data_IF_268797764371
#
_entry.id   IF_268797764371
#
_cell.length_a   1.000
_cell.length_b   1.000
_cell.length_c   1.000
_cell.angle_alpha   90.00
_cell.angle_beta   90.00
_cell.angle_gamma   90.00
#
_symmetry.space_group_name_H-M   'P 1'
#
loop_
_entity.id
_entity.type
_entity.pdbx_description
1 polymer ?
#
# COMPACT_ATOMS: atom_id res chain seq x y z
N UNK A 1 10.83 7.66 3.14
CA UNK A 1 9.50 6.97 3.91
C UNK A 1 9.64 5.57 3.49
N UNK A 2 9.04 4.63 4.23
CA UNK A 2 8.18 3.86 3.75
C UNK A 2 6.62 3.67 4.26
N UNK A 3 6.29 3.07 2.94
CA UNK A 3 4.66 3.35 3.31
C UNK A 3 3.86 1.91 3.07
N UNK A 4 4.39 0.62 4.03
CA UNK A 4 3.61 0.17 4.28
C UNK A 4 2.20 -0.15 4.32
N UNK A 5 1.35 -0.01 4.03
CA UNK A 5 -0.09 0.53 4.45
C UNK A 5 -1.03 -1.38 4.36
N UNK A 6 -2.13 -0.45 5.46
CA UNK A 6 -2.80 -1.55 5.42
C UNK A 6 -4.11 -1.10 5.30
N UNK A 7 -5.10 -1.32 4.66
CA UNK A 7 -6.85 -0.75 4.03
C UNK A 7 -7.11 -1.04 5.51
N UNK A 8 -7.53 -0.01 5.83
CA UNK A 8 -8.54 0.44 6.96
C UNK A 8 -8.03 0.81 8.31
N UNK A 9 -5.98 0.31 8.78
CA UNK A 9 -5.85 0.62 9.61
C UNK A 9 -4.81 2.16 9.68
N UNK A 10 -4.45 2.17 7.79
CA UNK A 10 -3.62 3.83 8.36
C UNK A 10 -4.75 4.88 8.24
N UNK A 11 -4.46 6.03 8.53
CA UNK A 11 -4.90 7.34 8.10
C UNK A 11 -3.96 7.86 7.16
N UNK A 12 -4.45 8.72 6.16
CA UNK A 12 -3.70 8.83 4.92
C UNK A 12 -3.26 10.22 5.81
N UNK A 13 -3.92 11.14 6.54
CA UNK A 13 -3.30 12.69 7.19
C UNK A 13 -2.30 12.30 7.67
N UNK A 14 -1.64 10.80 8.72
CA UNK A 14 -0.21 10.82 8.92
C UNK A 14 0.70 10.55 8.18
N UNK A 15 0.01 10.35 7.19
CA UNK A 15 1.71 10.32 5.95
C UNK A 15 1.45 12.21 5.54
N UNK A 16 0.26 12.86 5.65
CA UNK A 16 0.29 14.26 5.05
C UNK A 16 0.83 15.15 6.05
N UNK A 17 0.97 14.85 7.61
CA UNK A 17 1.31 15.33 8.72
C UNK A 17 2.93 15.13 8.47
N UNK A 18 3.87 13.79 8.34
CA UNK A 18 4.72 13.60 7.90
C UNK A 18 5.51 14.59 6.41
N UNK A 19 5.15 14.51 5.50
CA UNK A 19 5.43 15.10 4.69
C UNK A 19 5.67 16.66 4.80
N UNK A 20 4.87 17.21 5.44
CA UNK A 20 4.51 18.37 6.02
C UNK A 20 5.98 19.13 6.46
N UNK A 21 5.86 18.05 8.05
CA UNK A 21 7.71 18.37 8.74
C UNK A 21 8.31 18.08 8.09
N UNK A 22 8.56 17.13 6.92
CA UNK A 22 10.06 16.81 6.33
C UNK A 22 9.85 18.06 5.50
N UNK A 23 9.29 18.85 4.53
CA UNK A 23 9.09 19.77 4.08
C UNK A 23 9.43 21.28 5.20
N UNK A 24 8.70 21.04 6.07
CA UNK A 24 9.08 22.80 6.73
C UNK A 24 10.42 22.29 7.27
N UNK A 25 11.47 21.52 7.05
CA UNK A 25 13.06 21.26 7.62
C UNK A 25 14.01 21.87 6.30
N UNK A 26 13.44 22.33 5.17
CA UNK A 26 13.99 22.23 4.16
C UNK A 26 14.31 20.94 3.23
N UNK A 27 13.85 20.09 3.40
CA UNK A 27 14.31 19.06 2.80
C UNK A 27 13.12 17.78 1.91
N UNK A 28 13.01 17.32 0.96
CA UNK A 28 12.07 16.61 -0.14
C UNK A 28 11.76 15.03 0.83
N UNK A 29 10.51 15.06 0.74
CA UNK A 29 10.28 13.41 1.08
C UNK A 29 10.24 12.71 0.00
N UNK A 30 10.62 11.25 0.15
CA UNK A 30 11.02 10.40 -0.56
C UNK A 30 10.49 9.08 -0.33
N UNK A 31 9.73 8.42 -0.87
CA UNK A 31 9.16 7.03 -0.55
C UNK A 31 10.09 5.82 -1.78
N UNK A 32 10.49 5.26 -0.69
CA UNK A 32 11.34 4.54 -1.20
C UNK A 32 10.57 2.80 -1.22
N UNK A 33 9.60 2.96 -0.53
CA UNK A 33 8.64 1.45 -0.19
C UNK A 33 7.22 2.18 -0.09
N UNK A 34 6.23 1.70 -0.58
CA UNK A 34 5.19 1.81 -1.07
C UNK A 34 4.57 0.83 -1.53
N UNK A 35 3.62 0.13 -0.50
CA UNK A 35 2.64 -0.81 -0.80
C UNK A 35 1.13 -1.13 0.07
N UNK A 36 0.19 -1.24 -0.21
CA UNK A 36 -1.12 -1.38 0.25
C UNK A 36 -1.92 -2.76 0.66
N UNK A 37 -1.43 -3.43 1.63
CA UNK A 37 -2.26 -5.01 1.78
C UNK A 37 -3.34 -4.92 2.50
N UNK A 38 -4.52 -5.74 1.59
CA UNK A 38 -6.03 -5.77 1.80
C UNK A 38 -6.20 -6.82 2.86
N UNK A 39 -5.48 -7.16 3.31
CA UNK A 39 -5.18 -8.38 3.76
C UNK A 39 -5.59 -7.92 5.54
N UNK A 40 -6.31 -8.95 6.46
CA UNK A 40 -6.58 -8.86 7.92
C UNK A 40 -4.99 -8.72 8.17
N UNK A 41 -4.96 -7.87 9.39
CA UNK A 41 -3.78 -7.38 10.18
C UNK A 41 -3.84 -8.41 11.61
N UNK A 42 -2.46 -9.38 11.53
CA UNK A 42 -2.55 -10.30 11.98
C UNK A 42 -2.04 -9.69 14.02
N UNK A 43 -3.74 -9.98 14.69
CA UNK A 43 -3.10 -9.53 16.17
C UNK A 43 -2.52 -7.75 16.18
N UNK A 44 -3.26 -7.11 15.20
CA UNK A 44 -2.25 -5.47 14.93
C UNK A 44 -0.79 -4.97 15.40
N UNK A 45 -0.55 -6.47 14.45
CA UNK A 45 1.07 -5.99 13.96
C UNK A 45 1.77 -5.18 13.27
N UNK A 46 2.27 -3.93 14.09
CA UNK A 46 2.78 -2.88 13.59
C UNK A 46 4.54 -3.02 13.19
N UNK A 47 4.91 -3.94 13.57
CA UNK A 47 6.07 -4.37 13.39
C UNK A 47 6.94 -4.32 12.35
N UNK A 48 8.17 -3.79 12.15
CA UNK A 48 8.81 -4.53 10.86
C UNK A 48 10.30 -5.44 11.09
N UNK A 49 10.13 -5.69 12.30
CA UNK A 49 10.92 -6.99 12.41
C UNK A 49 10.50 -8.68 11.37
N UNK A 50 11.38 -8.47 11.13
CA UNK A 50 11.67 -9.98 9.77
C UNK A 50 11.68 -10.97 10.68
N UNK A 51 11.88 -11.24 11.63
CA UNK A 51 11.83 -12.57 12.40
C UNK A 51 11.03 -12.80 13.00
N UNK A 52 9.91 -12.13 12.66
CA UNK A 52 8.13 -12.27 13.39
C UNK A 52 7.63 -12.86 11.97
N UNK A 53 7.21 -14.15 12.83
CA UNK A 53 6.72 -14.83 11.84
C UNK A 53 5.32 -15.80 12.78
N UNK A 54 4.19 -15.77 11.72
CA UNK A 54 3.01 -16.01 12.37
C UNK A 54 2.27 -17.24 11.73
N UNK A 55 1.39 -17.95 12.48
CA UNK A 55 1.74 -19.38 11.62
C UNK A 55 -0.18 -18.67 10.74
N UNK A 56 0.24 -19.61 9.41
CA UNK A 56 -1.02 -19.76 8.52
C UNK A 56 -2.23 -20.09 9.14
N UNK A 57 -3.24 -19.04 8.50
CA UNK A 57 -4.66 -19.19 9.41
C UNK A 57 -5.52 -19.04 8.27
N UNK A 58 -6.13 -19.74 7.45
CA UNK A 58 -7.47 -19.20 6.39
C UNK A 58 -8.45 -17.82 6.82
N UNK A 59 -8.69 -17.53 7.86
CA UNK A 59 -9.20 -16.38 8.08
C UNK A 59 -8.35 -14.99 8.19
N UNK A 60 -6.95 -15.49 7.79
CA UNK A 60 -5.78 -14.03 7.78
C UNK A 60 -5.64 -13.89 6.44
N UNK A 61 -6.15 -15.13 5.53
CA UNK A 61 -6.24 -14.76 4.07
C UNK A 61 -7.67 -15.01 3.13
N UNK A 62 -8.44 -14.79 3.67
CA UNK A 62 -9.71 -14.59 3.04
C UNK A 62 -10.32 -14.76 1.89
N UNK A 63 -8.82 -14.01 1.24
CA UNK A 63 -9.09 -13.02 -0.14
C UNK A 63 -8.40 -14.47 -1.74
N UNK A 64 -7.80 -15.82 -1.00
CA UNK A 64 -6.89 -16.78 -1.47
C UNK A 64 -7.71 -16.88 -2.78
N UNK A 65 -9.06 -17.07 -3.06
CA UNK A 65 -9.91 -17.15 -4.05
C UNK A 65 -10.10 -16.10 -5.40
N UNK A 66 -9.48 -14.48 -4.84
CA UNK A 66 -10.34 -13.47 -5.61
C UNK A 66 -10.40 -12.44 -4.61
N UNK A 67 -10.29 -11.44 -4.59
CA UNK A 67 -10.52 -10.19 -4.01
C UNK A 67 -11.95 -10.05 -4.56
N UNK A 68 -12.85 -9.85 -3.19
CA UNK A 68 -14.58 -9.36 -3.74
C UNK A 68 -14.32 -7.41 -3.79
N UNK A 69 -15.74 -7.70 -5.17
CA UNK A 69 -15.86 -6.34 -5.08
C UNK A 69 -15.60 -4.89 -4.22
N UNK A 70 -16.04 -5.32 -3.07
CA UNK A 70 -16.43 -4.47 -2.06
C UNK A 70 -15.09 -4.22 -1.37
N UNK A 71 -13.85 -4.96 -1.50
CA UNK A 71 -12.53 -4.43 -1.03
C UNK A 71 -11.74 -4.10 -2.36
N UNK A 72 -11.95 -4.37 -3.23
CA UNK A 72 -11.34 -3.79 -4.03
C UNK A 72 -11.64 -2.13 -4.58
N UNK A 73 -12.89 -1.86 -4.62
CA UNK A 73 -13.25 -0.59 -4.88
C UNK A 73 -12.72 -0.31 -3.09
N UNK A 74 -12.78 0.23 -2.03
CA UNK A 74 -12.25 0.67 -0.67
C UNK A 74 -10.44 0.73 -1.07
N UNK A 75 -10.01 -0.50 -1.67
CA UNK A 75 -8.50 -0.12 -1.95
C UNK A 75 -8.17 0.63 -3.05
N UNK A 76 -8.96 0.80 -4.01
CA UNK A 76 -8.91 1.66 -5.36
C UNK A 76 -9.66 2.95 -4.77
N UNK A 77 -10.22 3.56 -3.74
CA UNK A 77 -10.42 4.84 -3.43
C UNK A 77 -9.59 5.29 -2.19
N UNK A 78 -8.62 4.43 -1.54
CA UNK A 78 -7.49 4.66 -1.05
C UNK A 78 -6.23 5.09 -1.67
N UNK A 79 -6.16 4.48 -2.77
CA UNK A 79 -5.17 4.31 -3.98
C UNK A 79 -5.57 6.77 -4.33
N UNK A 80 -6.70 6.10 -4.64
CA UNK A 80 -7.02 7.59 -5.13
C UNK A 80 -6.40 8.85 -4.56
N UNK A 81 -7.53 8.38 -3.18
CA UNK A 81 -6.83 9.74 -2.37
C UNK A 81 -6.05 9.95 -1.62
N UNK A 82 -4.81 8.90 -1.42
CA UNK A 82 -3.57 9.08 -1.65
C UNK A 82 -2.86 9.21 -2.67
N UNK A 83 -2.96 9.58 -3.82
CA UNK A 83 -2.44 9.78 -4.93
C UNK A 83 -2.93 11.58 -5.07
N UNK A 84 -4.07 11.97 -4.58
CA UNK A 84 -4.70 13.15 -4.47
C UNK A 84 -3.88 14.27 -3.33
N UNK A 85 -3.37 13.34 -2.20
CA UNK A 85 -2.49 13.80 -1.61
C UNK A 85 -1.33 13.76 -1.90
N UNK A 86 -0.66 13.20 -2.35
CA UNK A 86 1.00 13.09 -3.04
C UNK A 86 0.80 14.11 -4.07
N UNK A 87 -0.05 14.70 -5.10
CA UNK A 87 0.20 15.83 -6.02
C UNK A 87 -0.31 16.96 -4.96
N UNK A 88 -0.88 17.39 -4.24
CA UNK A 88 -1.10 18.20 -3.18
C UNK A 88 0.58 18.72 -2.99
N UNK A 89 1.29 17.84 -2.55
CA UNK A 89 2.70 17.85 -1.96
C UNK A 89 3.92 17.72 -2.93
N UNK A 90 3.25 17.73 -4.37
CA UNK A 90 4.35 17.22 -5.48
C UNK A 90 5.72 18.29 -5.37
N UNK A 91 5.80 19.37 -4.76
CA UNK A 91 6.69 20.15 -4.89
C UNK A 91 7.96 20.02 -3.67
N UNK A 92 7.42 18.60 -2.43
CA UNK A 92 7.91 18.51 -1.39
C UNK A 92 8.27 17.00 -1.37
N UNK A 93 7.97 16.71 -2.53
CA UNK A 93 7.90 14.87 -2.96
C UNK A 93 9.23 15.13 -3.88
N UNK A 94 9.86 13.71 -3.50
CA UNK A 94 11.44 14.20 -4.55
C UNK A 94 11.01 12.33 -5.32
N UNK A 95 10.25 11.77 -5.17
CA UNK A 95 10.16 10.44 -5.65
C UNK A 95 9.60 9.24 -4.91
N UNK A 96 8.25 8.47 -5.73
CA UNK A 96 7.22 7.87 -5.33
C UNK A 96 7.86 6.23 -5.70
N UNK A 97 8.30 5.55 -4.81
CA UNK A 97 9.29 4.12 -5.32
C UNK A 97 8.02 2.92 -4.62
N UNK A 98 7.60 2.02 -5.15
CA UNK A 98 6.96 0.74 -4.94
C UNK A 98 7.93 -0.17 -4.25
N UNK A 99 8.00 -0.97 -3.22
CA UNK A 99 8.46 -2.31 -2.93
C UNK A 99 8.33 -3.38 -4.02
N UNK A 100 7.08 -3.46 -4.69
CA UNK A 100 7.34 -4.41 -5.77
C UNK A 100 6.37 -4.02 -7.02
N UNK A 101 6.57 -4.48 -8.15
CA UNK A 101 6.42 -4.45 -9.32
C UNK A 101 4.54 -4.91 -9.03
N UNK A 102 4.41 -5.88 -9.22
CA UNK A 102 2.86 -6.47 -9.11
C UNK A 102 2.43 -7.77 -7.91
N UNK A 103 1.11 -8.11 -7.57
CA UNK A 103 0.98 -8.52 -6.54
C UNK A 103 1.66 -9.88 -6.06
N UNK A 104 2.11 -10.93 -7.45
CA UNK A 104 2.49 -11.88 -7.23
C UNK A 104 4.00 -11.77 -6.80
N UNK A 105 4.77 -11.02 -6.94
CA UNK A 105 5.92 -10.68 -6.07
C UNK A 105 5.97 -9.76 -4.66
N UNK A 106 4.56 -9.66 -4.49
CA UNK A 106 4.71 -8.85 -3.30
C UNK A 106 5.09 -9.58 -1.81
N UNK A 107 6.12 -9.27 -0.91
CA UNK A 107 6.51 -9.25 0.15
C UNK A 107 5.42 -9.72 0.71
N UNK A 108 4.10 -8.82 1.25
CA UNK A 108 3.48 -9.31 1.43
C UNK A 108 2.24 -10.69 1.40
N UNK A 109 2.60 -11.44 0.37
CA UNK A 109 2.10 -12.75 0.03
C UNK A 109 2.69 -13.75 1.18
N UNK A 110 4.19 -13.25 1.76
CA UNK A 110 5.06 -14.19 3.25
C UNK A 110 5.73 -13.78 4.19
N UNK A 111 5.02 -12.17 4.58
CA UNK A 111 5.42 -11.46 5.64
C UNK A 111 4.00 -10.70 6.45
N UNK A 112 4.08 -11.10 7.47
CA UNK A 112 4.12 -11.89 8.71
C UNK A 112 3.91 -13.37 8.45
N UNK A 113 3.24 -13.86 7.52
CA UNK A 113 2.45 -15.22 7.37
C UNK A 113 2.65 -15.53 6.14
N UNK A 114 3.69 -16.89 6.10
CA UNK A 114 4.01 -17.24 4.78
C UNK A 114 2.70 -17.64 4.24
N UNK A 115 2.74 -17.69 3.13
CA UNK A 115 1.78 -17.76 1.73
C UNK A 115 0.07 -17.58 1.99
N UNK A 116 0.14 -16.46 2.17
CA UNK A 116 -0.62 -15.59 1.70
C UNK A 116 -1.30 -15.29 0.13
N UNK A 117 -2.25 -14.45 0.22
CA UNK A 117 -2.91 -13.98 -1.51
C UNK A 117 -2.74 -12.65 -1.20
N UNK A 118 -2.37 -11.75 -1.55
CA UNK A 118 -2.61 -10.21 -1.10
C UNK A 118 -2.42 -9.69 -2.42
N UNK A 119 -3.05 -8.21 -2.41
CA UNK A 119 -3.08 -7.26 -3.70
C UNK A 119 -2.87 -6.41 -3.76
N UNK A 120 -1.45 -5.80 -3.07
CA UNK A 120 -1.12 -4.82 -2.89
C UNK A 120 -0.32 -4.04 -2.95
N UNK A 121 -0.54 -4.35 -4.46
CA UNK A 121 0.52 -3.17 -5.50
C UNK A 121 -0.42 -2.83 -6.76
N UNK A 122 -0.23 -1.98 -7.31
CA UNK A 122 -1.49 -1.46 -8.62
C UNK A 122 -1.39 -2.28 -9.66
N UNK A 123 -0.59 -3.61 -9.99
CA UNK A 123 -0.30 -3.98 -11.32
C UNK A 123 -0.80 -5.92 -10.65
N UNK A 124 -1.51 -6.51 -11.53
CA UNK A 124 -2.18 -8.01 -10.88
C UNK A 124 -0.92 -8.81 -10.76
N UNK A 125 -1.34 -10.23 -10.86
CA UNK A 125 -0.48 -10.98 -10.75
C UNK A 125 0.04 -11.55 -12.17
N UNK A 126 -0.29 -11.01 -13.18
CA UNK A 126 -0.18 -11.17 -14.50
C UNK A 126 0.34 -9.67 -15.43
N UNK A 127 0.81 -8.98 -14.10
CA UNK A 127 1.38 -7.59 -14.47
C UNK A 127 0.36 -6.52 -15.30
N UNK A 128 -0.74 -7.10 -15.04
CA UNK A 128 -1.84 -6.08 -15.87
C UNK A 128 -2.23 -5.22 -15.03
N UNK A 129 -1.84 -3.56 -15.52
CA UNK A 129 -2.57 -2.37 -14.44
C UNK A 129 -3.91 -2.79 -13.83
N UNK A 130 -4.13 -2.73 -12.80
CA UNK A 130 -5.65 -2.51 -12.15
C UNK A 130 -6.08 -1.22 -12.75
N UNK A 131 -7.86 -1.41 -12.76
CA UNK A 131 -8.21 -0.21 -12.87
C UNK A 131 -8.15 0.88 -12.52
N UNK A 132 -7.80 0.85 -10.87
CA UNK A 132 -6.91 2.48 -10.39
C UNK A 132 -6.14 3.06 -11.19
N UNK A 133 -5.23 2.53 -11.45
CA UNK A 133 -4.25 2.81 -12.42
C UNK A 133 -4.54 3.95 -13.74
N UNK A 134 -5.71 3.80 -14.54
CA UNK A 134 -5.95 4.58 -15.00
C UNK A 134 -6.63 5.73 -14.66
N UNK A 135 -7.57 5.43 -13.33
CA UNK A 135 -7.82 7.01 -12.54
C UNK A 135 -6.89 7.46 -11.91
N UNK A 136 -5.72 6.88 -11.36
CA UNK A 136 -4.84 7.60 -11.12
C UNK A 136 -4.17 8.60 -12.08
N UNK A 137 -3.86 8.06 -13.37
CA UNK A 137 -3.85 8.99 -14.49
C UNK A 137 -4.20 9.95 -14.64
N UNK A 138 -5.98 9.88 -14.59
CA UNK A 138 -6.49 10.62 -14.94
C UNK A 138 -6.55 12.07 -13.80
N UNK A 139 -6.14 12.01 -12.89
CA UNK A 139 -5.63 13.22 -11.88
C UNK A 139 -4.59 13.48 -12.25
N UNK A 140 -3.66 13.66 -13.24
CA UNK A 140 -2.60 14.70 -13.45
C UNK A 140 -2.83 15.40 -14.84
N UNK A 141 -4.45 15.19 -15.43
CA UNK A 141 -4.19 15.29 -16.80
C UNK A 141 -5.59 16.83 -16.81
#
# INVERSE_FOLDING_TARGET
>A
MQGHMILGDNDIQEYEHSISTIASLGVKAFFSELDLSVLPNPYNFSGANISDNFAYRAELDPYKSGLPKRQETAAEQFWIDFYKLLLRHQKDILRVGFWCLHDGCSWRNDFPIHGRTDYATLFDRQGQPKPVVKKIIQLVK
#
